data_IF_183882187265
#
_entry.id   IF_183882187265
#
_cell.length_a   1.000
_cell.length_b   1.000
_cell.length_c   1.000
_cell.angle_alpha   90.00
_cell.angle_beta   90.00
_cell.angle_gamma   90.00
#
_symmetry.space_group_name_H-M   'P 1'
#
loop_
_entity.id
_entity.type
_entity.pdbx_description
1 polymer ?
#
# COMPACT_ATOMS: atom_id res chain seq x y z
N UNK A 1 4.17 11.45 3.37
CA UNK A 1 4.53 10.24 3.49
C UNK A 1 3.84 9.54 4.71
N UNK A 2 4.18 9.72 5.63
CA UNK A 2 3.13 8.93 7.03
C UNK A 2 2.02 8.26 7.04
N UNK A 3 1.28 9.08 6.37
CA UNK A 3 -0.15 9.36 6.07
C UNK A 3 -0.62 8.50 5.06
N UNK A 4 0.21 8.37 3.85
CA UNK A 4 0.34 7.28 2.66
C UNK A 4 0.58 6.36 3.32
N UNK A 5 1.39 5.77 4.07
CA UNK A 5 2.17 4.77 4.19
C UNK A 5 0.71 3.75 5.26
N UNK A 6 0.13 4.48 6.25
CA UNK A 6 -1.02 4.13 6.90
C UNK A 6 -1.97 3.85 5.85
N UNK A 7 -2.52 4.78 5.01
CA UNK A 7 -3.23 4.09 4.06
C UNK A 7 -3.24 3.11 2.68
N UNK A 8 -1.96 2.98 2.60
CA UNK A 8 -1.29 1.89 2.19
C UNK A 8 -1.45 0.26 2.89
N UNK A 9 -1.54 0.46 4.16
CA UNK A 9 -1.39 -0.95 5.06
C UNK A 9 -3.00 -1.05 5.30
N UNK A 10 -3.51 0.21 5.56
CA UNK A 10 -5.00 -0.02 5.79
C UNK A 10 -5.79 -0.71 4.95
N UNK A 11 -5.48 -0.56 3.26
CA UNK A 11 -6.19 -1.02 2.20
C UNK A 11 -6.00 -2.22 2.01
N UNK A 12 -4.84 -2.52 2.32
CA UNK A 12 -4.34 -4.17 2.31
C UNK A 12 -5.40 -4.80 3.09
N UNK A 13 -5.24 -4.06 4.00
CA UNK A 13 -6.28 -5.18 5.83
C UNK A 13 -7.58 -4.83 5.45
N UNK A 14 -7.82 -3.75 4.73
CA UNK A 14 -9.91 -3.31 5.05
C UNK A 14 -10.39 -2.89 5.86
N UNK A 15 -9.66 -1.77 6.64
CA UNK A 15 -10.05 -0.81 7.56
C UNK A 15 -10.84 0.56 6.34
N UNK A 16 -11.87 0.11 6.08
CA UNK A 16 -12.57 1.45 5.88
C UNK A 16 -12.51 2.64 6.45
N UNK A 17 -12.22 2.88 7.64
CA UNK A 17 -12.68 3.74 9.10
C UNK A 17 -10.82 4.47 8.19
N UNK A 18 -10.05 3.40 8.38
CA UNK A 18 -8.54 4.47 8.80
C UNK A 18 -8.33 4.85 6.95
N UNK A 19 -8.87 3.94 6.25
CA UNK A 19 -8.34 4.61 4.69
C UNK A 19 -8.68 5.66 4.62
N UNK A 20 -10.22 6.08 5.25
CA UNK A 20 -10.83 7.73 5.10
C UNK A 20 -10.36 8.52 5.80
N UNK A 21 -10.42 8.28 7.18
CA UNK A 21 -9.31 9.05 8.18
C UNK A 21 -7.97 9.70 7.90
N UNK A 22 -7.32 8.27 7.12
CA UNK A 22 -6.06 8.70 6.85
C UNK A 22 -5.34 9.37 5.83
N UNK A 23 -6.54 9.32 4.75
CA UNK A 23 -6.67 9.74 3.25
C UNK A 23 -6.89 10.93 3.55
N UNK A 24 -7.33 11.74 4.00
CA UNK A 24 -8.11 13.31 4.51
C UNK A 24 -6.95 14.02 4.98
N UNK A 25 -6.05 13.21 6.11
CA UNK A 25 -5.17 13.69 7.12
C UNK A 25 -3.91 13.59 6.00
N UNK A 26 -3.96 13.31 4.88
CA UNK A 26 -2.59 12.95 4.36
C UNK A 26 -2.98 14.42 2.92
N UNK A 27 -4.17 14.46 2.64
CA UNK A 27 -4.62 15.63 2.02
C UNK A 27 -4.12 17.30 2.57
N UNK A 28 -4.84 16.79 4.32
CA UNK A 28 -4.24 17.90 5.05
C UNK A 28 -3.03 18.46 4.87
N UNK A 29 -1.93 17.47 4.57
CA UNK A 29 -0.79 17.53 4.83
C UNK A 29 -0.22 17.91 3.34
N UNK A 30 -0.96 17.98 2.42
CA UNK A 30 -0.41 18.53 1.32
C UNK A 30 -0.13 17.05 0.13
N UNK A 31 -0.61 15.97 -0.06
CA UNK A 31 -0.85 14.79 -0.71
C UNK A 31 -1.94 15.45 -1.90
N UNK A 32 -1.11 14.98 -2.99
CA UNK A 32 -2.06 15.66 -4.14
C UNK A 32 -2.94 14.40 -4.82
N UNK A 33 -3.79 14.48 -5.46
CA UNK A 33 -5.15 13.47 -5.58
C UNK A 33 -3.90 12.37 -6.58
N UNK A 34 -2.79 12.66 -7.28
CA UNK A 34 -1.97 11.76 -8.22
C UNK A 34 -1.22 11.31 -7.05
N UNK A 35 -0.58 11.66 -5.71
CA UNK A 35 -0.01 11.19 -5.16
C UNK A 35 -0.80 9.86 -4.20
N UNK A 36 -2.00 10.11 -4.15
CA UNK A 36 -3.01 9.10 -3.49
C UNK A 36 -3.30 7.63 -4.85
N UNK A 37 -3.69 8.31 -5.82
CA UNK A 37 -3.43 7.51 -7.05
C UNK A 37 -2.23 6.79 -7.42
N UNK A 38 -1.14 7.33 -6.89
CA UNK A 38 0.22 6.76 -7.31
C UNK A 38 0.61 5.14 -6.04
N UNK A 39 -0.10 5.88 -5.18
CA UNK A 39 -0.10 4.64 -3.61
C UNK A 39 -0.66 3.99 -3.88
N UNK A 40 -2.76 4.25 -4.47
CA UNK A 40 -3.36 2.96 -4.62
C UNK A 40 -2.79 1.67 -5.57
N UNK A 41 -2.16 2.68 -7.18
CA UNK A 41 -1.39 1.50 -7.53
C UNK A 41 -0.35 0.84 -7.26
N UNK A 42 0.36 1.52 -6.44
CA UNK A 42 1.76 0.52 -6.19
C UNK A 42 0.91 -0.60 -4.95
N UNK A 43 -0.04 -0.08 -4.22
CA UNK A 43 -0.43 -0.88 -3.10
C UNK A 43 -1.36 -2.27 -3.61
N UNK A 44 -1.97 -1.82 -4.79
CA UNK A 44 -2.54 -3.38 -5.56
C UNK A 44 -1.23 -3.87 -5.96
N UNK A 45 -0.39 -3.14 -6.72
CA UNK A 45 0.06 -4.39 -7.28
C UNK A 45 1.37 -5.11 -6.60
N UNK A 46 1.90 -4.78 -5.67
CA UNK A 46 2.51 -4.91 -4.56
C UNK A 46 1.71 -6.58 -3.96
N UNK A 47 0.26 -6.51 -3.54
CA UNK A 47 -0.51 -7.05 -2.83
C UNK A 47 -0.24 -8.20 -4.00
N UNK A 48 -0.84 -8.03 -5.43
CA UNK A 48 -1.02 -8.74 -6.24
C UNK A 48 0.70 -9.53 -6.37
N UNK A 49 1.53 -9.18 -6.31
CA UNK A 49 2.77 -9.71 -6.56
C UNK A 49 3.08 -10.80 -4.96
N UNK A 50 2.72 -10.43 -4.05
CA UNK A 50 2.64 -10.93 -2.96
C UNK A 50 2.20 -12.31 -2.94
N UNK A 51 1.20 -12.34 -3.41
CA UNK A 51 0.37 -13.23 -3.44
C UNK A 51 0.38 -14.18 -4.69
N UNK A 52 0.99 -14.10 -5.44
CA UNK A 52 1.51 -14.50 -6.70
C UNK A 52 2.82 -15.40 -6.31
N UNK A 53 3.94 -14.72 -5.10
CA UNK A 53 5.03 -15.31 -5.05
C UNK A 53 4.57 -16.02 -3.98
N UNK A 54 3.74 -16.18 -3.02
CA UNK A 54 3.63 -17.14 -1.67
C UNK A 54 2.69 -18.51 -2.50
N UNK A 55 1.77 -17.94 -3.14
CA UNK A 55 0.65 -18.88 -4.07
C UNK A 55 1.75 -19.92 -4.69
N UNK A 56 3.03 -19.27 -5.41
CA UNK A 56 3.83 -20.51 -6.35
C UNK A 56 4.85 -20.76 -4.87
N UNK A 57 5.09 -20.42 -3.95
CA UNK A 57 6.54 -20.57 -3.04
C UNK A 57 7.61 -20.46 -3.88
N UNK A 58 7.81 -19.35 -4.32
CA UNK A 58 8.88 -18.80 -4.86
C UNK A 58 9.90 -18.92 -3.72
N UNK A 59 11.42 -19.42 -4.18
CA UNK A 59 12.53 -19.01 -3.52
C UNK A 59 13.02 -17.71 -3.64
N UNK A 60 13.31 -17.51 -2.27
CA UNK A 60 13.72 -16.22 -1.87
C UNK A 60 15.29 -16.01 -3.13
N UNK A 61 15.53 -15.37 -3.31
CA UNK A 61 17.38 -15.51 -3.93
C UNK A 61 18.37 -14.94 -3.13
N UNK A 62 19.68 -15.43 -3.47
CA UNK A 62 20.26 -16.15 -2.76
C UNK A 62 21.10 -14.52 -1.97
N UNK A 63 21.21 -13.86 -2.70
CA UNK A 63 21.29 -12.10 -2.89
C UNK A 63 20.60 -11.47 -1.56
N UNK A 64 19.95 -12.19 -1.74
CA UNK A 64 18.36 -11.21 -0.09
C UNK A 64 18.62 -12.52 1.29
N UNK A 65 19.51 -13.47 1.04
CA UNK A 65 19.17 -14.25 2.60
C UNK A 65 20.41 -13.84 3.08
#
# INVERSE_FOLDING_TARGET
MKELIYVAVSITNGCEYCIKSHSLAAKKKGATDEMISEMIAVTGMANETNKLVEGYQVEVDDIYK
#
